data_IF_901641852917
#
_entry.id   IF_901641852917
#
_cell.length_a   1.000
_cell.length_b   1.000
_cell.length_c   1.000
_cell.angle_alpha   90.00
_cell.angle_beta   90.00
_cell.angle_gamma   90.00
#
_symmetry.space_group_name_H-M   'P 1'
#
loop_
_entity.id
_entity.type
_entity.pdbx_description
1 polymer ?
#
# COMPACT_ATOMS: atom_id res chain seq x y z
N UNK A 1 16.14 -14.30 -5.78
CA UNK A 1 14.60 -13.49 -5.91
C UNK A 1 14.81 -12.61 -5.94
N UNK A 2 15.58 -11.26 -5.04
CA UNK A 2 15.79 -10.22 -5.02
C UNK A 2 16.27 -9.49 -6.60
N UNK A 3 17.01 -11.04 -7.26
CA UNK A 3 17.39 -10.44 -8.86
C UNK A 3 16.70 -10.22 -9.99
N UNK A 4 15.44 -10.94 -9.17
CA UNK A 4 13.91 -11.26 -10.68
C UNK A 4 12.99 -10.11 -10.28
N UNK A 5 13.06 -9.53 -9.42
CA UNK A 5 12.23 -8.10 -9.04
C UNK A 5 12.80 -7.01 -9.57
N UNK A 6 14.67 -7.32 -9.12
CA UNK A 6 15.23 -5.44 -9.91
C UNK A 6 14.42 -5.57 -11.67
N UNK A 7 14.13 -6.25 -12.16
CA UNK A 7 13.92 -6.28 -13.58
C UNK A 7 12.77 -5.50 -13.76
N UNK A 8 12.12 -5.15 -12.32
CA UNK A 8 10.79 -4.33 -12.82
C UNK A 8 11.00 -3.35 -11.99
N UNK A 9 11.60 -2.92 -11.05
CA UNK A 9 11.95 -1.75 -10.01
C UNK A 9 13.00 -1.92 -9.23
N UNK A 10 13.46 -1.20 -8.50
CA UNK A 10 15.01 -1.13 -8.16
C UNK A 10 14.49 -2.10 -6.47
N UNK A 11 15.06 -3.01 -6.16
CA UNK A 11 14.22 -3.59 -4.52
C UNK A 11 15.08 -3.17 -3.84
N UNK A 12 16.25 -2.28 -3.61
CA UNK A 12 16.34 -1.43 -2.76
C UNK A 12 15.33 0.05 -2.20
N UNK A 13 14.51 -0.25 -3.45
CA UNK A 13 12.87 0.82 -3.08
C UNK A 13 12.13 0.25 -1.76
N UNK A 14 12.19 -1.01 -1.88
CA UNK A 14 12.01 -1.85 -0.49
C UNK A 14 12.15 -1.18 0.67
N UNK A 15 13.31 -0.77 0.88
CA UNK A 15 14.10 -0.12 2.06
C UNK A 15 13.16 1.42 3.08
N UNK A 16 12.87 1.64 1.92
CA UNK A 16 11.95 2.82 1.71
C UNK A 16 10.44 2.86 2.34
N UNK A 17 10.12 1.71 1.91
CA UNK A 17 8.62 1.22 2.57
C UNK A 17 8.76 0.69 3.92
N UNK A 18 9.72 -0.01 4.07
CA UNK A 18 10.19 -0.58 5.28
C UNK A 18 10.27 0.87 6.04
N UNK A 19 11.02 1.44 6.14
CA UNK A 19 11.32 2.68 6.64
C UNK A 19 9.96 3.39 7.16
N UNK A 20 8.82 3.77 6.39
CA UNK A 20 7.61 3.85 6.25
C UNK A 20 6.99 3.48 7.32
N UNK A 21 6.90 2.30 7.04
CA UNK A 21 6.26 1.22 8.09
C UNK A 21 6.62 0.92 9.81
N UNK A 22 8.11 0.96 9.34
CA UNK A 22 9.01 0.91 10.82
C UNK A 22 8.40 2.45 11.24
N UNK A 23 8.67 3.73 11.04
CA UNK A 23 7.99 5.02 11.16
C UNK A 23 6.35 4.71 12.10
N UNK A 24 5.52 4.29 11.16
CA UNK A 24 4.18 3.78 11.69
C UNK A 24 4.21 3.06 12.85
N UNK A 25 4.75 2.44 12.96
CA UNK A 25 5.61 1.55 14.87
C UNK A 25 6.03 3.00 15.64
N UNK A 26 7.19 2.67 15.17
CA UNK A 26 8.05 3.73 16.64
C UNK A 26 7.28 4.71 16.78
N UNK A 27 6.94 5.67 15.91
CA UNK A 27 6.17 7.11 16.42
C UNK A 27 5.24 6.83 17.80
N UNK A 28 3.99 6.14 17.51
CA UNK A 28 2.69 5.93 18.20
C UNK A 28 3.87 5.14 19.72
N UNK A 29 4.64 4.37 19.22
CA UNK A 29 5.39 3.33 20.50
C UNK A 29 5.80 4.37 21.40
N UNK A 30 7.10 5.37 21.15
CA UNK A 30 7.75 6.35 21.97
C UNK A 30 6.28 7.71 22.73
N UNK A 31 5.71 7.44 21.89
CA UNK A 31 4.42 8.55 22.95
C UNK A 31 3.45 7.70 23.49
N UNK A 32 3.77 6.15 23.26
CA UNK A 32 2.66 5.25 23.89
C UNK A 32 2.28 5.87 25.11
N UNK A 33 2.84 6.55 25.99
CA UNK A 33 2.98 6.46 27.99
C UNK A 33 2.16 8.14 27.54
N UNK A 34 2.21 8.99 27.16
CA UNK A 34 1.74 10.02 26.90
C UNK A 34 0.69 10.28 26.53
N UNK A 35 0.22 9.26 25.66
CA UNK A 35 -1.31 9.24 24.93
C UNK A 35 -2.00 9.04 26.41
N UNK A 36 -3.41 10.21 26.03
CA UNK A 36 -4.31 9.83 26.83
C UNK A 36 -5.57 8.65 26.97
N UNK A 37 -6.26 8.41 27.86
CA UNK A 37 -6.90 7.31 27.89
C UNK A 37 -7.84 6.76 27.14
N UNK A 38 -8.16 7.47 26.61
CA UNK A 38 -8.81 7.73 25.25
C UNK A 38 -8.32 8.34 23.91
N UNK A 39 -7.93 7.25 22.64
CA UNK A 39 -7.48 7.78 21.40
C UNK A 39 -8.51 8.24 20.42
N UNK A 40 -8.56 8.59 19.06
CA UNK A 40 -9.25 8.49 18.10
C UNK A 40 -9.00 7.72 17.85
N UNK A 41 -10.23 6.86 16.49
CA UNK A 41 -9.81 5.10 16.43
C UNK A 41 -10.41 5.59 15.24
N UNK A 42 -11.37 6.55 14.13
CA UNK A 42 -11.77 6.61 13.24
C UNK A 42 -11.72 8.06 12.49
N UNK A 43 -11.74 8.70 11.76
CA UNK A 43 -11.61 10.05 11.17
C UNK A 43 -12.51 10.21 10.07
N UNK A 44 -13.49 11.20 10.40
CA UNK A 44 -14.24 11.47 9.13
C UNK A 44 -13.63 12.19 7.73
N UNK A 45 -14.62 12.53 6.73
CA UNK A 45 -14.00 13.04 5.43
C UNK A 45 -13.34 14.57 5.92
N UNK A 46 -13.69 14.68 6.36
CA UNK A 46 -13.06 16.47 7.06
C UNK A 46 -11.75 16.06 7.39
N UNK A 47 -11.53 14.93 7.91
CA UNK A 47 -10.17 14.61 8.53
C UNK A 47 -10.07 15.13 10.49
N UNK A 48 -11.02 15.26 10.93
CA UNK A 48 -11.82 15.04 12.11
C UNK A 48 -11.92 13.71 12.87
N UNK A 49 -11.57 13.37 14.01
CA UNK A 49 -11.93 12.38 14.77
C UNK A 49 -13.57 12.03 14.81
N UNK A 50 -13.93 11.46 14.75
CA UNK A 50 -15.82 11.10 15.01
C UNK A 50 -15.27 9.46 15.74
N UNK A 51 -14.89 8.73 16.24
CA UNK A 51 -14.76 7.82 16.57
C UNK A 51 -13.71 7.62 17.77
N UNK A 52 -13.72 7.42 18.81
CA UNK A 52 -12.95 7.33 19.70
C UNK A 52 -12.69 5.86 20.87
N UNK A 53 -11.53 5.35 20.97
CA UNK A 53 -11.71 4.16 21.69
C UNK A 53 -11.16 4.21 22.99
N UNK A 54 -10.73 3.25 23.70
CA UNK A 54 -9.83 3.41 24.97
C UNK A 54 -8.18 2.94 24.51
N UNK A 55 -7.67 3.94 25.17
CA UNK A 55 -6.38 3.56 25.09
C UNK A 55 -5.79 1.59 25.59
N UNK A 56 -5.13 0.91 23.98
CA UNK A 56 -4.47 0.48 24.59
C UNK A 56 -3.43 -0.44 23.23
N UNK A 57 -3.12 -1.60 23.23
CA UNK A 57 -2.09 -1.57 22.06
C UNK A 57 -2.52 -2.33 20.72
N UNK A 58 -3.65 -2.67 20.97
CA UNK A 58 -4.63 -3.18 19.89
C UNK A 58 -5.28 -1.53 19.23
N UNK A 59 -5.79 -1.05 19.82
CA UNK A 59 -6.49 0.57 19.00
C UNK A 59 -5.15 1.20 18.74
N UNK A 60 -3.99 0.96 19.13
CA UNK A 60 -3.19 1.66 18.60
C UNK A 60 -2.63 1.56 17.38
N UNK A 61 -2.26 0.39 17.41
CA UNK A 61 -1.17 -0.49 16.47
C UNK A 61 -1.98 -1.10 15.21
N UNK A 62 -3.34 -1.69 15.31
CA UNK A 62 -4.43 -1.93 14.86
C UNK A 62 -3.73 -1.58 12.94
N UNK A 63 -4.13 -0.81 12.97
CA UNK A 63 -3.67 -0.01 11.15
C UNK A 63 -2.21 -0.43 11.06
N UNK A 64 -1.15 0.01 11.76
CA UNK A 64 0.20 -0.35 11.35
C UNK A 64 0.28 -1.71 11.25
N UNK A 65 -0.37 -2.92 12.08
CA UNK A 65 -0.64 -3.78 11.55
C UNK A 65 -0.86 -5.02 10.61
N UNK A 66 -2.26 -4.16 10.01
CA UNK A 66 -2.84 -3.79 8.81
C UNK A 66 -1.92 -3.77 7.82
N UNK A 67 -1.11 -3.11 7.74
CA UNK A 67 -0.10 -2.48 6.96
C UNK A 67 0.99 -3.31 6.87
N UNK A 68 1.70 -4.06 7.57
CA UNK A 68 2.56 -4.80 7.60
C UNK A 68 2.50 -6.09 7.02
N UNK A 69 0.75 -6.82 7.42
CA UNK A 69 0.56 -7.83 6.67
C UNK A 69 0.05 -8.07 4.82
N UNK A 70 -0.31 -6.68 4.71
CA UNK A 70 -0.03 -6.03 3.45
C UNK A 70 0.88 -6.02 2.56
N UNK A 71 1.43 -5.39 2.86
CA UNK A 71 3.07 -5.37 2.63
C UNK A 71 4.01 -6.53 2.65
N UNK A 72 3.42 -7.32 3.37
CA UNK A 72 4.59 -8.86 3.77
C UNK A 72 3.55 -10.16 2.43
N UNK A 73 2.36 -9.37 1.95
CA UNK A 73 1.39 -10.32 0.89
C UNK A 73 1.75 -9.74 -0.07
N UNK A 74 1.59 -8.42 -0.40
CA UNK A 74 1.94 -7.83 -1.81
C UNK A 74 3.66 -8.30 -2.26
N UNK A 75 4.57 -7.57 -1.16
CA UNK A 75 5.81 -8.48 -1.63
C UNK A 75 5.95 -9.80 -2.13
N UNK A 76 5.49 -10.47 -0.80
CA UNK A 76 5.29 -12.16 -1.98
C UNK A 76 4.92 -12.63 -3.21
N UNK A 77 3.51 -12.09 -3.17
CA UNK A 77 2.45 -11.76 -4.68
C UNK A 77 3.36 -11.39 -5.49
N UNK A 78 3.96 -10.08 -5.66
CA UNK A 78 5.19 -10.01 -6.60
C UNK A 78 6.11 -10.30 -6.51
N UNK A 79 7.04 -11.31 -5.53
CA UNK A 79 8.12 -11.71 -5.57
C UNK A 79 8.09 -13.31 -6.72
N UNK A 80 6.22 -13.66 -6.43
CA UNK A 80 5.89 -14.68 -6.86
C UNK A 80 5.73 -14.89 -8.26
N UNK A 81 5.11 -13.73 -8.82
CA UNK A 81 4.96 -13.24 -10.32
C UNK A 81 6.14 -13.01 -10.98
N UNK A 82 7.15 -12.22 -10.30
CA UNK A 82 8.56 -12.20 -10.78
C UNK A 82 9.11 -13.47 -11.32
N UNK A 83 8.38 -14.34 -10.46
CA UNK A 83 9.31 -16.17 -10.31
C UNK A 83 8.97 -17.06 -11.29
N UNK A 84 7.38 -16.49 -11.79
CA UNK A 84 6.86 -17.45 -13.01
C UNK A 84 6.89 -16.95 -14.15
N UNK A 85 7.63 -18.46 -14.92
CA UNK A 85 8.09 -18.49 -15.88
C UNK A 85 7.56 -18.00 -17.16
N UNK A 86 6.59 -18.32 -17.33
CA UNK A 86 5.63 -18.11 -18.09
C UNK A 86 4.38 -16.91 -17.86
N UNK A 87 4.35 -15.74 -17.78
CA UNK A 87 3.82 -14.34 -17.59
C UNK A 87 2.28 -15.42 -17.65
N UNK A 88 1.68 -15.71 -19.12
CA UNK A 88 0.27 -16.12 -19.12
C UNK A 88 0.01 -16.53 -18.00
N UNK A 89 0.27 -17.54 -17.06
CA UNK A 89 0.11 -17.72 -16.38
C UNK A 89 -0.33 -17.26 -14.78
N UNK A 90 -0.44 -15.84 -15.12
CA UNK A 90 -1.02 -14.98 -14.03
C UNK A 90 -1.82 -13.94 -14.42
N UNK A 91 -2.23 -14.27 -15.69
CA UNK A 91 -3.05 -13.27 -16.40
C UNK A 91 -4.02 -13.56 -16.29
N UNK A 92 -5.47 -13.34 -15.79
CA UNK A 92 -6.78 -13.48 -15.52
C UNK A 92 -7.60 -13.20 -17.01
N UNK A 93 -7.32 -13.78 -17.40
CA UNK A 93 -8.14 -13.46 -18.98
C UNK A 93 -8.55 -14.74 -19.85
N UNK A 94 -9.66 -14.56 -20.63
CA UNK A 94 -9.98 -15.88 -21.79
C UNK A 94 -8.80 -16.59 -22.31
N UNK A 95 -9.37 -18.01 -22.09
CA UNK A 95 -8.46 -18.41 -22.90
C UNK A 95 -7.95 -18.37 -24.36
N UNK A 96 -8.93 -17.67 -25.08
CA UNK A 96 -8.80 -17.09 -26.55
C UNK A 96 -8.26 -16.01 -26.46
N UNK A 97 -7.78 -15.02 -25.85
CA UNK A 97 -7.04 -13.97 -25.39
C UNK A 97 -5.24 -14.18 -25.01
N UNK A 98 -5.41 -15.07 -24.27
CA UNK A 98 -4.29 -15.92 -24.13
C UNK A 98 -3.51 -16.15 -25.01
N UNK A 99 -4.27 -16.98 -25.51
CA UNK A 99 -3.23 -17.81 -26.89
C UNK A 99 -3.11 -17.13 -27.90
N UNK A 100 -3.40 -15.78 -28.62
CA UNK A 100 -3.21 -14.82 -29.09
C UNK A 100 -2.27 -13.66 -28.61
N UNK A 101 -2.43 -13.62 -27.18
CA UNK A 101 -1.19 -13.12 -26.60
C UNK A 101 0.62 -13.39 -27.31
N UNK A 102 1.27 -12.49 -27.01
CA UNK A 102 2.55 -12.61 -27.63
C UNK A 102 3.33 -12.61 -26.20
N UNK A 103 4.47 -13.52 -26.46
CA UNK A 103 5.19 -13.36 -24.57
C UNK A 103 5.52 -12.17 -24.20
N UNK A 104 6.20 -11.21 -25.59
CA UNK A 104 6.29 -9.80 -24.60
C UNK A 104 5.28 -8.76 -24.25
N UNK A 105 4.06 -9.48 -24.80
CA UNK A 105 2.78 -8.79 -24.50
C UNK A 105 2.66 -8.85 -22.91
N UNK A 106 2.53 -10.21 -23.23
CA UNK A 106 2.17 -10.81 -21.76
C UNK A 106 3.24 -10.56 -20.40
N UNK A 107 4.87 -10.41 -21.13
CA UNK A 107 5.36 -9.67 -20.01
C UNK A 107 5.41 -8.74 -19.55
N UNK A 108 4.84 -7.39 -20.87
CA UNK A 108 4.35 -6.14 -20.19
C UNK A 108 3.09 -6.36 -19.47
N UNK A 109 2.24 -6.85 -19.35
CA UNK A 109 1.16 -7.10 -18.28
C UNK A 109 1.57 -7.63 -16.99
N UNK A 110 3.17 -8.35 -17.28
CA UNK A 110 3.50 -8.82 -15.59
C UNK A 110 3.93 -7.61 -15.12
N UNK A 111 4.89 -6.91 -16.07
CA UNK A 111 5.25 -5.25 -15.69
C UNK A 111 4.84 -4.38 -15.33
N UNK A 112 3.89 -4.24 -15.65
CA UNK A 112 2.99 -2.80 -15.17
C UNK A 112 2.06 -3.75 -14.09
N UNK A 113 1.82 -4.37 -14.09
CA UNK A 113 1.23 -5.45 -12.97
C UNK A 113 1.71 -5.11 -11.43
N UNK A 114 3.35 -5.61 -11.79
CA UNK A 114 4.37 -5.61 -10.43
C UNK A 114 4.63 -4.25 -10.09
N UNK A 115 4.52 -3.42 -10.98
CA UNK A 115 5.13 -1.33 -10.80
C UNK A 115 4.00 -1.41 -10.34
N UNK A 116 2.50 -1.52 -10.50
CA UNK A 116 1.19 -0.62 -10.01
C UNK A 116 1.14 -1.23 -8.76
N UNK A 117 1.01 -2.89 -8.59
CA UNK A 117 1.33 -3.15 -7.01
C UNK A 117 2.59 -2.00 -6.46
N UNK A 118 3.53 -2.29 -6.62
CA UNK A 118 5.01 -1.41 -5.87
C UNK A 118 4.12 -0.21 -5.54
N UNK A 119 3.62 0.66 -6.79
CA UNK A 119 2.98 1.82 -6.37
C UNK A 119 1.76 1.76 -5.43
N UNK A 120 0.89 1.41 -5.57
CA UNK A 120 0.05 0.82 -4.83
C UNK A 120 0.42 0.25 -3.03
N UNK A 121 1.24 -0.13 -2.81
CA UNK A 121 1.76 -0.39 -1.83
C UNK A 121 2.59 0.55 -1.41
N UNK A 122 3.78 1.23 -1.79
CA UNK A 122 4.27 2.41 -1.32
C UNK A 122 3.43 3.78 -0.83
N UNK A 123 1.84 4.17 -1.63
CA UNK A 123 1.09 4.72 -0.95
C UNK A 123 0.22 4.50 0.20
N UNK A 124 0.24 3.34 0.27
CA UNK A 124 -0.11 2.80 1.40
C UNK A 124 0.39 2.45 2.92
N UNK A 125 1.78 2.62 2.61
CA UNK A 125 2.40 2.39 3.74
C UNK A 125 3.42 3.97 4.16
N UNK A 126 3.06 4.50 3.29
CA UNK A 126 3.26 6.58 3.23
C UNK A 126 1.82 7.01 4.14
N UNK A 127 0.90 6.17 3.86
CA UNK A 127 -0.53 6.55 3.90
C UNK A 127 -0.20 6.17 5.46
N UNK A 128 0.01 4.68 6.13
CA UNK A 128 -0.33 4.31 7.77
C UNK A 128 1.10 5.07 8.41
N UNK A 129 1.86 5.44 7.66
CA UNK A 129 3.37 6.37 8.58
C UNK A 129 2.83 7.67 8.78
N UNK A 130 1.73 8.08 8.00
CA UNK A 130 1.37 9.51 8.66
C UNK A 130 -0.08 9.35 9.24
N UNK A 131 -1.00 8.21 9.03
CA UNK A 131 -1.60 8.41 9.95
C UNK A 131 -1.45 7.66 11.69
N UNK A 132 -0.74 7.16 11.40
CA UNK A 132 -0.15 6.77 12.52
C UNK A 132 0.81 8.18 13.08
N UNK A 133 1.44 9.13 12.50
CA UNK A 133 2.60 10.30 13.23
C UNK A 133 0.98 11.39 13.62
N UNK A 134 0.01 11.50 12.29
CA UNK A 134 -1.11 12.77 12.70
C UNK A 134 -2.09 12.28 13.46
N UNK A 135 -2.55 10.70 13.95
CA UNK A 135 -3.48 10.02 15.30
C UNK A 135 -2.62 10.43 16.32
N UNK A 136 -1.44 10.33 16.16
CA UNK A 136 -1.31 10.11 17.60
C UNK A 136 -0.76 12.18 18.47
N UNK A 137 -0.45 12.68 17.22
CA UNK A 137 -0.16 14.07 17.40
C UNK A 137 -1.97 14.60 17.98
N UNK A 138 -3.06 13.97 17.34
CA UNK A 138 -4.59 14.42 17.91
C UNK A 138 -4.67 14.07 18.72
N UNK A 139 -4.42 12.45 19.29
CA UNK A 139 -4.06 12.01 20.36
C UNK A 139 -3.44 12.98 21.49
N UNK A 140 -2.94 13.37 21.35
CA UNK A 140 -1.66 14.17 22.14
C UNK A 140 -2.00 15.54 22.16
N UNK A 141 -3.37 16.23 21.73
CA UNK A 141 -3.95 17.03 21.51
C UNK A 141 -3.12 18.14 20.55
N UNK A 142 -2.01 18.07 20.38
CA UNK A 142 -1.38 18.89 19.18
C UNK A 142 -1.90 18.91 17.49
N UNK A 143 -3.11 18.61 17.07
CA UNK A 143 -3.74 18.66 16.18
C UNK A 143 -5.04 18.50 16.18
N UNK A 144 -5.79 19.27 15.56
CA UNK A 144 -7.14 19.23 15.76
C UNK A 144 -7.76 17.91 15.07
N UNK A 145 -6.76 17.17 14.06
CA UNK A 145 -7.25 16.40 13.20
C UNK A 145 -6.10 16.12 12.28
N UNK A 146 -6.55 15.43 11.44
CA UNK A 146 -5.45 14.51 9.97
C UNK A 146 -4.84 15.63 9.25
N UNK A 147 -6.02 16.40 8.94
CA UNK A 147 -5.81 17.79 7.62
C UNK A 147 -6.16 17.07 6.51
N UNK A 148 -5.90 18.26 5.60
CA UNK A 148 -6.35 17.83 3.93
C UNK A 148 -5.57 16.98 3.31
N UNK A 149 -3.95 16.87 3.71
CA UNK A 149 -2.88 15.90 3.48
C UNK A 149 -3.58 14.52 3.29
N UNK A 150 -3.85 14.02 3.86
CA UNK A 150 -4.77 12.28 3.48
C UNK A 150 -5.48 12.35 2.53
N UNK A 151 -5.90 13.67 1.99
CA UNK A 151 -6.62 12.87 0.72
C UNK A 151 -5.32 12.83 -0.57
N UNK A 152 -4.15 13.23 -0.60
CA UNK A 152 -3.30 12.94 -1.83
C UNK A 152 -2.96 11.27 -1.64
N UNK A 153 -3.07 10.81 -0.51
CA UNK A 153 -2.62 9.55 -0.46
C UNK A 153 -3.98 8.65 -0.79
N UNK A 154 -5.14 8.87 -0.47
CA UNK A 154 -6.39 8.66 -1.24
C UNK A 154 -6.78 8.75 -2.69
N UNK A 155 -6.70 9.63 -2.92
CA UNK A 155 -6.29 10.45 -4.94
C UNK A 155 -5.36 9.59 -5.22
N UNK A 156 -3.92 9.76 -4.37
CA UNK A 156 -3.33 8.71 -5.02
C UNK A 156 -3.18 7.69 -5.13
N UNK A 157 -4.30 6.58 -4.43
CA UNK A 157 -4.18 5.64 -4.44
C UNK A 157 -5.41 4.70 -5.52
N UNK A 158 -6.23 5.88 -5.56
CA UNK A 158 -7.57 5.82 -6.95
C UNK A 158 -6.71 6.20 -8.30
N UNK A 159 -5.90 7.10 -8.28
CA UNK A 159 -5.51 7.36 -9.80
C UNK A 159 -4.36 5.87 -10.09
N UNK A 160 -3.56 5.57 -8.62
CA UNK A 160 -2.83 4.28 -9.20
C UNK A 160 -3.54 3.14 -9.80
N UNK A 161 -4.58 3.28 -8.66
CA UNK A 161 -5.49 1.67 -9.16
C UNK A 161 -6.31 1.65 -10.62
N UNK A 162 -6.65 3.19 -11.23
CA UNK A 162 -7.37 3.41 -12.38
C UNK A 162 -6.18 3.40 -13.18
N UNK A 163 -4.85 3.63 -12.96
CA UNK A 163 -3.82 4.02 -13.67
C UNK A 163 -3.83 2.23 -14.03
N UNK A 164 -3.54 1.27 -12.84
CA UNK A 164 -3.57 0.21 -13.44
C UNK A 164 -3.99 -0.67 -13.77
N UNK A 165 -5.60 -0.75 -13.52
CA UNK A 165 -6.54 -1.86 -14.03
C UNK A 165 -7.15 -0.93 -16.12
N UNK A 166 -6.65 0.28 -16.35
CA UNK A 166 -6.95 0.98 -17.51
C UNK A 166 -5.79 0.24 -18.27
N UNK A 167 -4.37 0.22 -18.06
CA UNK A 167 -3.57 0.05 -18.67
C UNK A 167 -3.23 -1.56 -18.55
N UNK A 168 -4.02 -2.67 -17.48
CA UNK A 168 -3.64 -4.15 -17.79
C UNK A 168 -4.75 -4.55 -18.85
N UNK A 169 -6.08 -3.39 -19.02
CA UNK A 169 -7.21 -4.37 -19.83
C UNK A 169 -7.23 -3.73 -21.07
N UNK A 170 -6.30 -2.63 -20.96
CA UNK A 170 -5.32 -2.12 -22.55
C UNK A 170 -5.09 -3.13 -23.09
N UNK A 171 -3.73 -3.64 -22.52
CA UNK A 171 -2.60 -4.56 -22.37
C UNK A 171 -3.11 -6.16 -22.87
N UNK A 172 -4.25 -6.71 -21.86
CA UNK A 172 -4.89 -7.46 -22.08
C UNK A 172 -6.20 -7.97 -23.56
N UNK A 173 -7.15 -6.82 -23.71
CA UNK A 173 -7.72 -6.39 -25.06
C UNK A 173 -7.94 -5.75 -26.07
N UNK A 174 -6.75 -4.99 -26.22
CA UNK A 174 -6.65 -3.98 -27.35
C UNK A 174 -5.91 -4.56 -28.26
N UNK A 175 -6.23 -5.15 -29.42
CA UNK A 175 -6.04 -6.00 -30.77
C UNK A 175 -4.40 -4.92 -30.86
#
# INVERSE_FOLDING_TARGET
MWEKINKYYPAWWELLLLFLLFLSFWYPYVHYAEMPARIPTHFGASGLPDAWSPKNPVNVFLAPVIMAVIYCFTTGLTLWMASVPDPKKIINASRRELERMTPERAELVRQVTIRGLFGIKALLAGMSAYMAYASTLVSLGKMPGLGWFMWVFTVGLIVAALYLTFNTITLIYRK
#
